data_IF_624114333719
#
_entry.id   IF_624114333719
#
_cell.length_a   1.000
_cell.length_b   1.000
_cell.length_c   1.000
_cell.angle_alpha   90.00
_cell.angle_beta   90.00
_cell.angle_gamma   90.00
#
_symmetry.space_group_name_H-M   'P 1'
#
loop_
_entity.id
_entity.type
_entity.pdbx_description
1 polymer ?
#
# COMPACT_ATOMS: atom_id res chain seq x y z
N UNK A 1 -0.09 10.24 -13.20
CA UNK A 1 0.12 9.04 -12.27
C UNK A 1 -0.55 8.44 -11.36
N UNK A 2 -0.91 7.12 -11.44
CA UNK A 2 -2.14 7.05 -10.05
C UNK A 2 -1.67 6.68 -8.72
N UNK A 3 -2.54 6.87 -7.93
CA UNK A 3 -1.41 7.13 -6.51
C UNK A 3 -1.61 5.66 -6.37
N UNK A 4 -2.73 4.82 -7.02
CA UNK A 4 -2.53 3.24 -6.54
C UNK A 4 -1.33 3.06 -7.10
N UNK A 5 -0.80 3.16 -8.14
CA UNK A 5 0.75 2.40 -8.80
C UNK A 5 1.78 3.29 -7.64
N UNK A 6 1.55 4.20 -7.31
CA UNK A 6 2.63 4.77 -6.62
C UNK A 6 2.95 3.85 -5.18
N UNK A 7 1.77 3.43 -4.60
CA UNK A 7 1.77 2.91 -3.01
C UNK A 7 2.37 1.69 -3.34
N UNK A 8 1.76 0.86 -4.73
CA UNK A 8 2.04 -0.58 -4.90
C UNK A 8 3.59 -0.83 -5.24
N UNK A 9 4.05 0.49 -5.79
CA UNK A 9 5.77 0.73 -6.39
C UNK A 9 6.26 0.61 -4.74
N UNK A 10 5.65 1.72 -3.99
CA UNK A 10 6.43 2.21 -2.56
C UNK A 10 6.36 0.35 -1.67
N UNK A 11 5.20 -0.36 -1.68
CA UNK A 11 5.34 -1.75 -1.24
C UNK A 11 6.29 -2.79 -1.73
N UNK A 12 6.51 -2.67 -3.01
CA UNK A 12 7.35 -3.90 -3.46
C UNK A 12 8.94 -3.18 -3.19
N UNK A 13 8.83 -2.10 -2.89
CA UNK A 13 10.48 -1.32 -2.97
C UNK A 13 10.60 -1.73 -1.06
N UNK A 14 9.47 -1.57 -0.72
CA UNK A 14 10.06 -2.09 1.38
C UNK A 14 10.21 -3.80 1.25
N UNK A 15 9.51 -4.47 0.60
CA UNK A 15 9.63 -5.88 0.19
C UNK A 15 9.45 -6.54 1.45
N UNK A 16 8.47 -5.92 2.15
CA UNK A 16 7.97 -6.86 3.74
C UNK A 16 6.46 -6.05 4.07
N UNK A 17 6.08 -6.62 4.93
CA UNK A 17 4.67 -6.17 5.31
C UNK A 17 5.04 -4.72 5.88
N UNK A 18 3.81 -3.36 5.51
CA UNK A 18 4.05 -2.20 5.98
C UNK A 18 2.71 -1.60 6.37
N UNK A 19 2.98 -0.48 6.97
CA UNK A 19 1.69 0.13 7.72
C UNK A 19 1.12 1.25 6.68
N UNK A 20 -0.27 1.42 6.67
CA UNK A 20 -0.78 2.71 5.42
C UNK A 20 0.23 4.04 6.20
N UNK A 21 0.63 3.79 7.06
CA UNK A 21 1.44 5.56 7.91
C UNK A 21 2.50 5.39 7.28
N UNK A 22 3.06 4.59 7.17
CA UNK A 22 4.58 3.98 6.41
C UNK A 22 4.63 4.17 5.10
N UNK A 23 3.54 4.12 4.19
CA UNK A 23 3.63 3.98 3.18
C UNK A 23 3.25 5.38 2.20
N UNK A 24 2.20 5.88 3.26
CA UNK A 24 2.15 7.65 3.28
C UNK A 24 3.42 8.52 3.24
N UNK A 25 4.40 8.15 4.14
CA UNK A 25 5.55 8.58 4.57
C UNK A 25 6.54 8.68 3.17
N UNK A 26 6.59 7.57 2.79
CA UNK A 26 7.62 6.61 1.79
C UNK A 26 6.90 7.21 0.32
N UNK A 27 5.54 7.19 0.11
CA UNK A 27 5.27 7.76 -0.97
C UNK A 27 5.20 9.39 -1.39
N UNK A 28 5.14 9.60 -0.13
CA UNK A 28 4.61 11.33 -0.20
C UNK A 28 3.20 11.65 0.06
N UNK A 29 2.32 10.93 -0.24
CA UNK A 29 1.12 11.25 -0.32
C UNK A 29 0.01 11.44 1.00
N UNK A 30 -0.92 11.78 0.87
CA UNK A 30 -1.67 11.56 2.17
C UNK A 30 -2.35 10.62 2.69
N UNK A 31 -2.71 10.50 3.86
CA UNK A 31 -3.12 9.38 4.66
C UNK A 31 -4.48 8.80 4.34
N UNK A 32 -5.00 9.73 3.53
CA UNK A 32 -6.09 9.48 3.31
C UNK A 32 -6.41 9.12 1.41
N UNK A 33 -5.56 9.37 0.48
CA UNK A 33 -5.04 8.79 -0.39
C UNK A 33 -4.21 7.61 -0.55
N UNK A 34 -3.46 7.52 0.54
CA UNK A 34 -2.88 5.53 0.80
C UNK A 34 -4.40 5.23 0.91
N UNK A 35 -5.26 5.34 1.75
CA UNK A 35 -5.60 4.48 2.13
C UNK A 35 -7.06 4.28 1.06
N UNK A 36 -7.17 5.15 0.43
CA UNK A 36 -8.47 4.54 -0.78
C UNK A 36 -7.36 3.52 -1.70
N UNK A 37 -6.06 4.41 -2.18
CA UNK A 37 -5.23 3.19 -3.20
C UNK A 37 -5.58 1.97 -2.39
N UNK A 38 -5.17 1.89 -1.27
CA UNK A 38 -5.00 0.89 -0.73
C UNK A 38 -6.46 -0.11 -0.27
N UNK A 39 -7.46 0.27 -0.43
CA UNK A 39 -8.71 -0.09 -1.19
C UNK A 39 -8.71 -0.47 -2.22
N UNK A 40 -8.42 0.11 -3.10
CA UNK A 40 -9.02 -0.41 -4.44
C UNK A 40 -7.43 -1.51 -4.76
N UNK A 41 -6.30 -1.43 -4.26
CA UNK A 41 -5.43 -2.71 -4.59
C UNK A 41 -6.03 -3.80 -3.65
N UNK A 42 -6.70 -3.61 -2.50
CA UNK A 42 -7.14 -4.92 -1.97
C UNK A 42 -8.32 -5.55 -2.64
N UNK A 43 -9.29 -4.17 -3.11
CA UNK A 43 -10.15 -5.04 -3.91
C UNK A 43 -9.70 -6.15 -4.94
N UNK A 44 -8.71 -5.90 -5.78
CA UNK A 44 -8.12 -6.07 -7.03
C UNK A 44 -7.15 -7.29 -6.50
N UNK A 45 -7.32 -7.87 -5.78
CA UNK A 45 -6.53 -8.73 -4.85
C UNK A 45 -4.65 -8.46 -4.78
N UNK A 46 -4.43 -7.50 -5.31
CA UNK A 46 -3.34 -7.05 -5.29
C UNK A 46 -2.41 -7.23 -4.32
N UNK A 47 -2.94 -6.60 -3.11
CA UNK A 47 -2.05 -6.59 -1.63
C UNK A 47 -2.72 -7.62 -1.03
N UNK A 48 -2.00 -7.92 -0.08
CA UNK A 48 -2.87 -8.88 1.05
C UNK A 48 -2.19 -8.38 2.59
N UNK A 49 -2.84 -8.73 3.44
CA UNK A 49 -2.62 -8.02 4.87
C UNK A 49 -2.07 -9.59 6.08
N UNK A 50 -1.05 -10.02 5.79
CA UNK A 50 -0.42 -10.97 6.67
C UNK A 50 -0.37 -11.28 8.13
N UNK A 51 -0.34 -9.46 8.62
CA UNK A 51 -0.10 -9.54 9.96
C UNK A 51 -1.36 -7.89 9.64
N UNK A 52 -2.08 -8.27 11.02
CA UNK A 52 -3.03 -7.10 11.73
C UNK A 52 -2.24 -5.80 11.35
N UNK A 53 -3.07 -5.49 9.99
CA UNK A 53 -2.31 -3.70 10.34
C UNK A 53 -1.54 -3.07 9.23
N UNK A 54 -1.03 -4.68 8.76
CA UNK A 54 0.43 -4.76 7.95
C UNK A 54 -0.38 -4.89 6.53
N UNK A 55 0.42 -4.27 5.33
CA UNK A 55 0.12 -4.95 4.09
C UNK A 55 1.30 -5.06 3.14
N UNK A 56 0.99 -6.15 2.34
CA UNK A 56 2.34 -6.50 1.70
C UNK A 56 1.88 -6.68 0.38
N UNK A 57 2.47 -6.33 -0.68
CA UNK A 57 1.86 -7.03 -2.34
C UNK A 57 1.98 -8.72 -2.24
N UNK A 58 0.21 -9.12 -3.08
CA UNK A 58 0.33 -10.39 -3.06
C UNK A 58 1.09 -10.74 -4.32
N UNK A 59 1.71 -12.28 -4.51
CA UNK A 59 2.24 -12.68 -5.17
C UNK A 59 1.35 -13.55 -5.74
#
# INVERSE_FOLDING_TARGET
MMSVEKVLAVMNAAGKPVKAGEIAELSGLDKKVVEKAMNVLKIEGRITSPVRCCWEVSK
#
